data_IF_821071827265
#
_entry.id   IF_821071827265
#
_cell.length_a   1.000
_cell.length_b   1.000
_cell.length_c   1.000
_cell.angle_alpha   90.00
_cell.angle_beta   90.00
_cell.angle_gamma   90.00
#
_symmetry.space_group_name_H-M   'P 1'
#
loop_
_entity.id
_entity.type
_entity.pdbx_description
1 polymer ?
#
# COMPACT_ATOMS: atom_id res chain seq x y z
N UNK A 1 17.69 11.53 1.23
CA UNK A 1 17.06 12.78 0.56
C UNK A 1 15.48 12.18 0.83
N UNK A 2 14.65 13.41 1.00
CA UNK A 2 13.28 13.35 1.42
C UNK A 2 12.40 13.66 0.02
N UNK A 3 11.45 12.16 -0.26
CA UNK A 3 11.09 12.06 -1.34
C UNK A 3 9.32 12.90 -0.91
N UNK A 4 9.02 13.92 -1.82
CA UNK A 4 7.43 14.04 -1.88
C UNK A 4 6.61 13.72 -2.90
N UNK A 5 6.07 12.48 -2.03
CA UNK A 5 4.60 11.87 -2.83
C UNK A 5 3.52 13.10 -3.09
N UNK A 6 3.39 12.91 -4.83
CA UNK A 6 2.23 13.87 -5.30
C UNK A 6 1.41 13.07 -5.81
N UNK A 7 1.27 11.54 -5.80
CA UNK A 7 0.45 10.33 -6.80
C UNK A 7 0.80 10.74 -8.31
N UNK A 8 1.61 11.35 -8.59
CA UNK A 8 2.24 11.20 -10.36
C UNK A 8 3.38 11.16 -10.39
N UNK A 9 4.32 11.90 -9.89
CA UNK A 9 5.56 12.01 -10.52
C UNK A 9 6.72 10.86 -9.18
N UNK A 10 5.80 9.76 -9.13
CA UNK A 10 7.16 8.51 -8.56
C UNK A 10 8.00 8.25 -9.69
N UNK A 11 9.24 8.44 -9.75
CA UNK A 11 10.37 7.25 -10.28
C UNK A 11 10.79 6.06 -10.02
N UNK A 12 10.94 4.88 -10.88
CA UNK A 12 11.55 3.87 -10.66
C UNK A 12 12.60 3.54 -9.80
N UNK A 13 13.53 4.79 -10.07
CA UNK A 13 14.94 4.92 -8.47
C UNK A 13 14.27 5.30 -7.62
N UNK A 14 13.40 6.47 -7.76
CA UNK A 14 12.81 6.57 -5.94
C UNK A 14 11.69 5.21 -5.73
N UNK A 15 11.40 4.49 -6.15
CA UNK A 15 10.48 3.41 -5.40
C UNK A 15 11.91 2.75 -5.34
N UNK A 16 13.24 2.51 -5.71
CA UNK A 16 13.90 1.63 -5.49
C UNK A 16 14.49 2.18 -3.70
N UNK A 17 14.91 4.00 -4.06
CA UNK A 17 15.88 4.12 -2.88
C UNK A 17 14.92 4.21 -1.69
N UNK A 18 13.47 4.39 -1.83
CA UNK A 18 12.57 4.24 -0.63
C UNK A 18 12.66 2.61 -0.08
N UNK A 19 12.18 1.37 -1.23
CA UNK A 19 12.45 -0.01 -1.05
C UNK A 19 13.31 -0.01 -0.53
N UNK A 20 14.43 -0.06 -0.78
CA UNK A 20 15.94 -0.67 -0.67
C UNK A 20 16.63 0.47 0.47
N UNK A 21 16.92 1.21 0.26
CA UNK A 21 18.12 2.36 1.22
C UNK A 21 16.93 3.22 2.07
N UNK A 22 15.74 2.69 2.30
CA UNK A 22 14.87 3.27 3.38
C UNK A 22 15.08 5.02 3.19
N UNK A 23 14.60 5.49 2.00
CA UNK A 23 14.57 6.96 1.85
C UNK A 23 13.59 7.56 2.01
N UNK A 24 13.28 8.30 2.90
CA UNK A 24 12.33 9.14 3.66
C UNK A 24 11.17 9.91 2.57
N UNK A 25 9.64 9.59 3.45
CA UNK A 25 8.92 10.25 2.02
C UNK A 25 7.90 11.10 3.13
N UNK A 26 6.86 11.68 2.53
CA UNK A 26 6.42 12.75 3.04
C UNK A 26 5.35 13.03 2.28
N UNK A 27 3.94 12.94 2.25
CA UNK A 27 2.66 13.60 1.71
C UNK A 27 3.07 15.06 1.33
N UNK A 28 3.09 15.39 -0.63
CA UNK A 28 3.00 16.61 -0.70
C UNK A 28 1.82 17.30 -0.36
N UNK A 29 1.96 18.97 0.18
CA UNK A 29 0.87 19.32 0.46
C UNK A 29 -0.46 19.53 -0.70
N UNK A 30 0.13 20.25 -1.55
CA UNK A 30 -1.35 19.82 -2.51
C UNK A 30 -2.16 18.37 -3.07
N UNK A 31 -1.09 17.05 -2.66
CA UNK A 31 -1.36 16.26 -2.48
C UNK A 31 -2.53 16.05 -1.41
N UNK A 32 -1.89 16.44 -0.25
CA UNK A 32 -3.23 16.25 1.00
C UNK A 32 -4.11 17.41 1.20
N UNK A 33 -4.62 18.10 0.35
CA UNK A 33 -5.57 18.36 -0.31
C UNK A 33 -6.46 17.81 -1.23
N UNK A 34 -6.08 17.29 -2.09
CA UNK A 34 -6.59 16.94 -3.11
C UNK A 34 -7.52 15.20 -2.48
N UNK A 35 -6.53 14.56 -1.20
CA UNK A 35 -7.16 13.86 -0.26
C UNK A 35 -8.35 14.27 0.31
N UNK A 36 -8.10 15.27 1.34
CA UNK A 36 -9.42 16.16 1.66
C UNK A 36 -10.34 16.20 1.17
N UNK A 37 -10.64 16.77 -0.36
CA UNK A 37 -11.33 17.07 -0.76
C UNK A 37 -12.23 15.88 -1.33
N UNK A 38 -12.05 14.82 -1.63
CA UNK A 38 -12.12 13.71 -2.18
C UNK A 38 -12.77 12.73 -0.86
N UNK A 39 -12.16 12.97 0.28
CA UNK A 39 -12.69 12.86 1.08
C UNK A 39 -14.42 13.52 1.86
N UNK A 40 -14.18 14.43 1.62
CA UNK A 40 -15.32 15.66 1.63
C UNK A 40 -16.66 14.95 0.62
N UNK A 41 -15.94 14.66 -0.13
CA UNK A 41 -17.59 14.13 -1.53
C UNK A 41 -17.86 12.53 -0.88
N UNK A 42 -16.93 11.85 -0.26
CA UNK A 42 -17.60 10.64 0.14
C UNK A 42 -18.32 10.54 1.90
N UNK A 43 -17.88 11.70 2.58
CA UNK A 43 -19.13 12.49 3.83
C UNK A 43 -20.12 12.61 3.17
N UNK A 44 -20.29 13.77 1.80
CA UNK A 44 -21.40 13.73 1.53
C UNK A 44 -22.04 12.99 0.67
N UNK A 45 -21.77 11.90 0.35
CA UNK A 45 -22.57 10.40 -0.28
C UNK A 45 -23.22 9.82 1.05
N UNK A 46 -22.34 9.85 1.79
CA UNK A 46 -23.02 9.11 3.48
C UNK A 46 -24.65 9.35 3.91
N UNK A 47 -24.65 10.65 3.54
CA UNK A 47 -25.82 11.53 3.77
C UNK A 47 -26.73 11.56 3.05
N UNK A 48 -26.34 10.81 1.79
CA UNK A 48 -27.53 10.52 0.31
C UNK A 48 -27.86 9.31 0.35
N UNK A 49 -29.40 9.89 0.14
CA UNK A 49 -30.60 8.63 -0.03
C UNK A 49 -30.40 7.83 -0.69
N UNK A 50 -29.57 8.13 -1.84
CA UNK A 50 -29.30 7.01 -2.81
C UNK A 50 -28.12 5.85 -2.52
N UNK A 51 -28.43 4.88 -3.08
CA UNK A 51 -26.86 3.90 -2.87
C UNK A 51 -25.47 3.55 -3.52
N UNK A 52 -24.97 4.08 -2.98
CA UNK A 52 -23.33 4.24 -3.72
C UNK A 52 -22.94 3.19 -3.51
N UNK A 53 -22.22 2.06 -4.03
CA UNK A 53 -21.57 1.27 -4.03
C UNK A 53 -19.80 1.43 -3.40
N UNK A 54 -20.01 0.40 -2.26
CA UNK A 54 -19.11 0.51 -1.45
C UNK A 54 -18.73 1.76 -0.39
N UNK A 55 -19.31 2.60 -0.39
CA UNK A 55 -19.67 3.70 0.50
C UNK A 55 -20.82 3.74 1.41
N UNK A 56 -22.09 3.37 1.02
CA UNK A 56 -23.30 3.23 1.50
C UNK A 56 -23.99 1.65 1.26
N UNK A 57 -23.27 0.81 0.17
CA UNK A 57 -23.44 -0.39 0.00
C UNK A 57 -22.46 -1.66 0.82
N UNK A 58 -23.10 -3.03 0.75
CA UNK A 58 -22.00 -4.08 0.98
C UNK A 58 -21.06 -3.75 -0.63
N UNK A 59 -20.33 -5.02 -0.41
CA UNK A 59 -19.86 -4.98 -1.78
C UNK A 59 -19.96 -6.69 -2.31
N UNK A 60 -19.81 -5.97 -3.77
CA UNK A 60 -19.91 -7.93 -4.32
C UNK A 60 -21.41 -8.23 -4.19
N UNK A 61 -21.68 -9.61 -4.01
CA UNK A 61 -22.94 -9.81 -3.71
C UNK A 61 -24.21 -9.16 -2.66
N UNK A 62 -23.58 -8.22 -1.93
CA UNK A 62 -24.12 -7.25 -1.19
C UNK A 62 -23.83 -5.91 -1.81
N UNK A 63 -23.88 -5.60 -3.06
CA UNK A 63 -24.11 -4.39 -4.07
C UNK A 63 -24.88 -3.56 -3.49
N UNK A 64 -26.06 -4.61 -3.37
CA UNK A 64 -27.69 -3.76 -3.84
C UNK A 64 -28.08 -3.37 -1.45
N UNK A 65 -27.32 -4.41 -0.65
CA UNK A 65 -27.56 -4.33 0.71
C UNK A 65 -27.32 -3.06 1.41
N UNK A 66 -27.93 -1.92 1.50
CA UNK A 66 -27.63 -0.98 2.00
C UNK A 66 -26.70 -0.93 3.47
N UNK A 67 -26.01 -0.36 3.75
CA UNK A 67 -25.37 -0.70 5.23
C UNK A 67 -25.35 0.94 6.11
N UNK A 68 -25.94 0.24 7.41
CA UNK A 68 -26.62 1.52 7.94
C UNK A 68 -24.73 1.76 8.47
N UNK A 69 -24.90 3.74 8.98
CA UNK A 69 -23.45 4.12 8.82
C UNK A 69 -22.81 3.62 10.43
N UNK A 70 -23.69 2.73 11.30
CA UNK A 70 -23.23 2.73 12.18
C UNK A 70 -22.54 1.49 12.58
N UNK A 71 -22.65 0.37 11.20
CA UNK A 71 -21.91 -0.62 10.81
C UNK A 71 -20.66 -0.40 9.22
N UNK A 72 -20.50 0.89 9.11
CA UNK A 72 -19.48 0.87 8.52
C UNK A 72 -18.44 0.86 8.36
N UNK A 73 -18.02 0.91 9.96
CA UNK A 73 -16.37 0.42 10.39
C UNK A 73 -16.71 -0.96 10.47
N UNK A 74 -17.62 -1.93 11.01
CA UNK A 74 -17.16 -3.32 10.99
C UNK A 74 -17.26 -3.85 9.69
N UNK A 75 -17.47 -3.16 8.99
CA UNK A 75 -17.78 -3.56 7.41
C UNK A 75 -16.44 -3.43 6.71
N UNK A 76 -15.84 -2.68 7.06
CA UNK A 76 -14.47 -2.33 6.52
C UNK A 76 -13.51 -2.88 7.32
N UNK A 77 -13.95 -3.35 8.29
CA UNK A 77 -12.82 -4.32 9.23
C UNK A 77 -13.05 -5.71 8.44
N UNK A 78 -13.90 -6.43 8.47
CA UNK A 78 -14.48 -7.30 7.87
C UNK A 78 -13.84 -7.65 6.77
N UNK A 79 -14.28 -6.70 5.75
CA UNK A 79 -13.67 -7.00 4.44
C UNK A 79 -12.31 -7.30 4.25
N UNK A 80 -11.34 -6.48 5.47
CA UNK A 80 -9.77 -6.73 5.44
C UNK A 80 -9.35 -7.90 6.05
N UNK A 81 -10.42 -8.73 6.79
CA UNK A 81 -10.38 -10.12 7.51
C UNK A 81 -10.69 -10.92 6.16
N UNK A 82 -12.00 -11.02 5.66
CA UNK A 82 -11.96 -11.73 4.77
C UNK A 82 -11.20 -12.34 3.41
N UNK A 83 -10.46 -11.15 3.06
CA UNK A 83 -9.65 -10.83 2.05
C UNK A 83 -8.20 -11.46 2.71
N UNK A 84 -7.55 -11.31 3.74
CA UNK A 84 -6.77 -11.81 4.69
C UNK A 84 -6.26 -13.38 4.34
N UNK A 85 -6.22 -13.89 3.36
CA UNK A 85 -6.04 -15.55 2.73
C UNK A 85 -5.10 -15.83 2.28
N UNK A 86 -3.93 -15.19 2.16
CA UNK A 86 -2.46 -15.38 1.66
C UNK A 86 -1.92 -16.42 2.41
N UNK A 87 -1.26 -17.06 1.77
CA UNK A 87 -0.53 -18.44 2.25
C UNK A 87 0.94 -18.51 1.40
N UNK A 88 1.59 -19.10 2.22
CA UNK A 88 3.11 -19.00 1.48
C UNK A 88 4.34 -18.86 3.15
N UNK A 89 5.42 -18.38 2.30
CA UNK A 89 6.34 -17.83 3.21
C UNK A 89 5.96 -16.46 2.76
N UNK A 90 6.39 -15.28 3.60
CA UNK A 90 6.46 -13.67 3.56
C UNK A 90 7.34 -12.99 2.30
N UNK A 91 6.47 -12.46 1.58
CA UNK A 91 7.01 -11.38 1.03
C UNK A 91 8.55 -11.14 1.26
N UNK A 92 9.53 -10.97 0.53
CA UNK A 92 11.10 -9.96 0.63
C UNK A 92 10.28 -8.54 1.30
N UNK A 93 11.24 -7.81 1.97
CA UNK A 93 11.21 -6.62 2.57
C UNK A 93 11.17 -5.21 1.45
N UNK A 94 12.03 -5.76 0.77
CA UNK A 94 11.62 -4.53 -0.44
C UNK A 94 10.53 -4.23 -1.23
N UNK A 95 9.99 -5.19 -1.22
CA UNK A 95 8.70 -5.65 -2.12
C UNK A 95 7.51 -5.50 -0.97
N UNK A 96 7.30 -5.13 0.00
CA UNK A 96 6.91 -4.78 0.99
C UNK A 96 6.70 -3.53 1.16
N UNK A 97 7.80 -2.94 1.48
CA UNK A 97 7.99 -1.41 1.25
C UNK A 97 7.95 -0.74 -0.01
N UNK A 98 8.07 -1.29 -1.24
CA UNK A 98 7.45 -0.52 -2.34
C UNK A 98 5.96 -0.92 -2.39
N UNK A 99 5.47 -1.93 -1.96
CA UNK A 99 4.03 -2.00 -2.15
C UNK A 99 3.51 -1.24 -1.15
N UNK A 100 3.91 -0.75 0.26
CA UNK A 100 3.00 0.45 1.09
C UNK A 100 3.57 1.53 0.05
N UNK A 101 4.42 2.07 -0.31
CA UNK A 101 4.89 3.19 -1.46
C UNK A 101 3.79 3.02 -2.23
N UNK A 102 3.97 1.83 -3.24
CA UNK A 102 2.80 2.50 -4.32
C UNK A 102 1.09 2.42 -3.59
N UNK A 103 0.81 2.47 -2.45
CA UNK A 103 -0.12 2.36 -1.94
C UNK A 103 -0.73 3.36 -1.45
N UNK A 104 0.31 4.27 -0.96
CA UNK A 104 0.10 5.27 -0.56
C UNK A 104 0.43 6.35 -1.86
N UNK A 105 1.09 6.32 -2.59
CA UNK A 105 0.80 6.96 -3.55
C UNK A 105 -0.28 7.12 -4.71
N UNK A 106 -0.90 6.14 -4.75
CA UNK A 106 -2.65 6.08 -5.48
C UNK A 106 -3.37 6.49 -4.84
N UNK A 107 -3.44 6.80 -3.46
CA UNK A 107 -3.98 7.19 -2.41
C UNK A 107 -4.22 8.83 -2.41
N UNK A 108 -2.27 9.09 -2.67
CA UNK A 108 -2.03 10.76 -3.01
C UNK A 108 -2.95 11.58 -3.70
N UNK A 109 -3.05 10.61 -5.06
CA UNK A 109 -3.71 10.97 -6.15
C UNK A 109 -5.44 12.19 -5.94
N UNK A 110 -6.11 11.36 -4.77
CA UNK A 110 -7.38 12.18 -4.29
C UNK A 110 -8.74 11.50 -4.88
N UNK A 111 -8.54 10.35 -5.29
CA UNK A 111 -9.67 9.50 -5.96
C UNK A 111 -10.52 8.87 -5.09
N UNK A 112 -9.56 8.15 -4.04
CA UNK A 112 -9.87 7.32 -3.24
C UNK A 112 -11.02 7.50 -2.14
N UNK A 113 -11.24 8.46 -1.53
CA UNK A 113 -11.93 9.05 -0.13
C UNK A 113 -11.58 8.36 0.66
N UNK A 114 -10.46 8.28 1.00
CA UNK A 114 -9.69 8.38 2.31
C UNK A 114 -9.15 9.38 2.95
N UNK A 115 -9.63 9.18 4.15
CA UNK A 115 -8.72 10.43 5.28
C UNK A 115 -7.34 10.49 5.27
N UNK A 116 -6.51 11.95 4.89
CA UNK A 116 -5.54 11.76 5.32
C UNK A 116 -4.44 11.05 6.26
N UNK A 117 -5.39 10.56 7.60
CA UNK A 117 -4.24 9.82 8.31
C UNK A 117 -4.23 8.68 7.94
N UNK A 118 -4.82 7.94 6.56
CA UNK A 118 -4.86 6.62 6.31
C UNK A 118 -3.54 6.50 5.48
N UNK A 119 -3.06 7.77 4.39
CA UNK A 119 -2.18 8.15 3.98
C UNK A 119 -0.34 8.34 4.57
N UNK A 120 -1.07 9.00 5.75
CA UNK A 120 0.23 9.18 6.69
C UNK A 120 0.51 8.16 7.57
N UNK A 121 -0.52 7.14 7.96
CA UNK A 121 0.05 6.17 8.85
C UNK A 121 0.91 4.86 7.73
N UNK A 122 0.27 4.82 6.30
CA UNK A 122 1.05 4.34 5.36
C UNK A 122 2.67 4.93 5.59
N UNK A 123 2.73 5.94 5.13
CA UNK A 123 3.82 6.52 5.01
C UNK A 123 4.83 6.62 6.84
N UNK A 124 4.61 6.74 7.80
CA UNK A 124 4.97 6.86 9.01
C UNK A 124 5.38 5.04 9.17
N UNK A 125 4.64 4.27 8.71
CA UNK A 125 4.90 2.32 8.54
C UNK A 125 6.27 2.34 8.02
N UNK A 126 6.51 2.81 6.74
CA UNK A 126 7.92 3.43 5.67
C UNK A 126 8.60 3.99 6.70
N UNK A 127 8.47 5.08 6.68
CA UNK A 127 9.50 5.88 7.53
C UNK A 127 10.06 5.05 9.12
N UNK A 128 9.31 4.77 9.72
CA UNK A 128 9.52 4.28 11.13
C UNK A 128 10.04 2.31 10.78
N UNK A 129 10.07 1.92 9.58
CA UNK A 129 10.39 0.63 9.83
C UNK A 129 9.68 -0.22 9.63
N UNK A 130 8.40 0.00 9.82
CA UNK A 130 7.33 -1.46 10.47
C UNK A 130 6.92 -2.11 8.54
N UNK A 131 7.48 -3.50 8.64
CA UNK A 131 6.83 -3.96 7.40
C UNK A 131 6.00 -5.07 7.76
N UNK A 132 4.42 -5.00 7.23
CA UNK A 132 3.76 -6.03 7.73
C UNK A 132 4.22 -7.12 6.87
N UNK A 133 3.83 -7.89 7.61
CA UNK A 133 4.13 -9.92 7.31
C UNK A 133 2.78 -9.78 5.87
N UNK A 134 3.48 -10.29 4.91
CA UNK A 134 2.58 -10.25 3.41
C UNK A 134 2.98 -11.94 3.17
N UNK A 135 1.71 -12.87 2.97
CA UNK A 135 2.10 -14.06 2.31
C UNK A 135 2.54 -14.14 0.64
N UNK A 136 3.58 -14.64 0.67
CA UNK A 136 3.47 -14.19 -1.32
C UNK A 136 2.59 -14.90 -2.02
N UNK A 137 1.60 -15.58 -1.87
CA UNK A 137 0.45 -16.44 -2.59
C UNK A 137 -0.47 -15.95 -1.60
N UNK A 138 -1.87 -15.90 -3.07
CA UNK A 138 -2.89 -15.09 -2.56
C UNK A 138 -3.48 -13.95 -3.69
N UNK A 139 -2.59 -13.46 -4.38
CA UNK A 139 -3.07 -12.50 -5.52
C UNK A 139 -3.65 -13.58 -6.58
N UNK A 140 -5.03 -12.78 -6.98
CA UNK A 140 -5.41 -13.67 -8.30
C UNK A 140 -5.54 -13.15 -9.38
N UNK A 141 -4.91 -11.72 -9.19
CA UNK A 141 -5.08 -10.35 -10.52
C UNK A 141 -6.06 -9.93 -11.15
N UNK A 142 -7.80 -10.77 -10.66
CA UNK A 142 -8.75 -10.22 -11.23
C UNK A 142 -9.29 -9.06 -11.09
N UNK A 143 -9.12 -7.89 -9.57
CA UNK A 143 -9.32 -6.85 -9.63
C UNK A 143 -8.31 -6.03 -8.62
N UNK A 144 -7.09 -6.59 -8.81
CA UNK A 144 -6.01 -6.61 -7.95
C UNK A 144 -5.49 -7.27 -7.03
N UNK A 145 -5.05 -6.60 -6.25
CA UNK A 145 -3.70 -7.44 -5.33
C UNK A 145 -4.77 -8.33 -3.90
N UNK A 146 -5.77 -7.99 -4.06
CA UNK A 146 -6.92 -7.85 -2.76
C UNK A 146 -6.42 -8.43 -1.44
N UNK A 147 -5.62 -10.24 -1.56
CA UNK A 147 -5.36 -10.56 -0.22
C UNK A 147 -3.83 -9.89 0.06
N UNK A 148 -2.88 -9.56 -0.64
CA UNK A 148 -1.56 -9.62 0.08
C UNK A 148 -2.10 -7.91 0.51
N UNK A 149 -2.75 -7.37 -0.12
CA UNK A 149 -3.13 -5.47 0.19
C UNK A 149 -4.20 -5.95 1.48
N UNK A 150 -4.84 -6.90 1.67
CA UNK A 150 -5.30 -6.92 3.16
C UNK A 150 -4.46 -7.40 4.43
N UNK A 151 -3.76 -8.59 3.84
CA UNK A 151 -2.42 -8.24 4.88
C UNK A 151 -1.84 -7.08 5.36
N UNK A 152 -1.54 -6.07 4.44
CA UNK A 152 -0.92 -5.10 4.52
C UNK A 152 -1.88 -4.03 5.07
N UNK A 153 -3.25 -4.18 5.03
CA UNK A 153 -3.97 -2.89 5.47
C UNK A 153 -4.26 -3.59 7.20
N UNK A 154 -4.54 -5.02 7.24
CA UNK A 154 -4.48 -5.25 8.89
C UNK A 154 -3.73 -4.49 9.71
N UNK A 155 -2.35 -4.53 9.72
CA UNK A 155 -2.03 -3.89 10.65
C UNK A 155 -1.75 -2.62 10.63
N UNK A 156 -2.14 -2.13 9.56
CA UNK A 156 -3.21 -0.55 10.23
C UNK A 156 -4.02 -0.21 11.11
N UNK A 157 -4.72 -1.31 11.01
CA UNK A 157 -6.22 -1.67 12.15
C UNK A 157 -5.35 -2.04 13.41
N UNK A 158 -4.31 -2.46 13.37
CA UNK A 158 -3.69 -3.33 14.36
C UNK A 158 -4.04 -4.89 14.58
N UNK A 159 -4.55 -5.18 13.33
CA UNK A 159 -4.19 -7.00 13.46
C UNK A 159 -3.44 -7.36 12.74
N UNK A 160 -3.58 -8.54 12.43
CA UNK A 160 -2.05 -9.28 11.42
C UNK A 160 -0.96 -9.31 12.53
N UNK A 161 0.35 -9.27 11.61
CA UNK A 161 1.66 -9.40 12.03
C UNK A 161 2.86 -8.42 11.18
N UNK A 162 3.92 -7.73 11.72
CA UNK A 162 4.47 -7.24 11.18
C UNK A 162 5.78 -7.25 11.97
N UNK A 163 6.85 -7.11 10.84
CA UNK A 163 8.32 -6.99 11.57
C UNK A 163 8.59 -5.66 11.65
N UNK A 164 9.29 -5.05 12.56
CA UNK A 164 9.65 -4.00 13.24
C UNK A 164 11.19 -4.57 14.04
N UNK A 165 12.67 -3.81 13.87
CA UNK A 165 14.01 -4.19 13.88
C UNK A 165 14.11 -5.74 14.00
N UNK A 166 13.86 -6.03 12.95
CA UNK A 166 14.31 -7.85 12.52
C UNK A 166 13.27 -8.42 13.43
N UNK A 167 12.36 -8.11 14.42
CA UNK A 167 11.36 -8.62 15.24
C UNK A 167 10.17 -8.77 14.34
N UNK A 168 9.56 -10.20 14.47
CA UNK A 168 8.05 -9.98 14.41
C UNK A 168 7.34 -9.93 15.37
N UNK A 169 6.13 -9.40 15.33
CA UNK A 169 5.05 -8.67 16.43
C UNK A 169 3.71 -9.00 15.87
N UNK A 170 2.58 -8.72 16.69
CA UNK A 170 1.32 -8.29 16.59
C UNK A 170 1.59 -7.13 15.92
N UNK A 171 0.59 -6.77 15.15
CA UNK A 171 0.24 -5.94 14.32
C UNK A 171 0.03 -4.39 15.36
N UNK A 172 -0.85 -4.42 16.34
CA UNK A 172 -1.19 -3.55 17.18
C UNK A 172 0.44 -3.07 18.52
N UNK A 173 1.39 -4.30 18.60
CA UNK A 173 2.38 -4.32 19.22
C UNK A 173 3.57 -3.53 18.51
N UNK A 174 3.62 -4.30 16.98
CA UNK A 174 4.38 -3.64 16.23
C UNK A 174 4.48 -1.96 15.82
N UNK A 175 3.30 -1.31 15.87
CA UNK A 175 2.59 -0.12 15.71
C UNK A 175 3.08 0.52 17.19
N UNK A 176 2.80 0.17 18.32
CA UNK A 176 3.06 0.82 19.14
C UNK A 176 4.96 0.61 19.52
N UNK A 177 5.77 0.19 19.12
CA UNK A 177 7.15 -0.24 19.27
C UNK A 177 7.70 0.91 18.98
N UNK A 178 7.01 1.67 17.59
CA UNK A 178 7.41 3.23 16.96
C UNK A 178 6.77 4.09 17.28
N UNK A 179 5.65 3.84 18.69
CA UNK A 179 5.07 5.53 18.62
C UNK A 179 3.85 5.53 17.57
N UNK A 180 3.48 4.38 16.75
CA UNK A 180 2.28 4.77 16.27
C UNK A 180 1.03 3.45 16.96
N UNK A 181 -0.48 4.35 16.47
CA UNK A 181 -1.50 3.83 17.09
C UNK A 181 -2.81 2.96 15.80
N UNK A 182 -3.22 1.92 15.88
CA UNK A 182 -3.90 1.73 15.02
C UNK A 182 -4.90 2.87 14.38
N UNK A 183 -4.83 2.57 13.29
CA UNK A 183 -6.48 3.10 13.02
C UNK A 183 -7.72 2.53 12.65
N UNK A 184 -8.96 3.17 13.52
CA UNK A 184 -10.65 2.43 12.84
C UNK A 184 -10.90 3.34 11.67
N UNK A 185 -11.17 2.37 11.09
CA UNK A 185 -11.65 2.62 9.64
C UNK A 185 -12.42 2.91 9.79
N UNK A 186 -13.43 4.68 8.72
CA UNK A 186 -14.24 4.77 8.29
C UNK A 186 -15.08 4.34 6.91
N UNK A 187 -16.11 4.53 6.63
CA UNK A 187 -16.89 4.29 5.86
C UNK A 187 -16.06 4.43 4.04
N UNK A 188 -15.71 3.50 2.87
CA UNK A 188 -15.08 3.50 1.98
C UNK A 188 -13.40 2.93 2.18
N UNK A 189 -12.62 3.43 3.78
CA UNK A 189 -11.54 3.21 3.50
C UNK A 189 -10.58 2.16 3.74
N UNK A 190 -11.31 0.57 4.49
CA UNK A 190 -11.16 -0.47 3.87
C UNK A 190 -11.07 -1.04 1.98
N UNK A 191 -12.27 -0.81 1.95
CA UNK A 191 -11.96 -0.82 0.04
C UNK A 191 -11.05 -0.32 -0.72
N UNK A 192 -10.54 1.06 0.01
CA UNK A 192 -9.24 1.49 -0.97
C UNK A 192 -7.89 1.36 -0.57
N UNK A 193 -7.95 0.29 0.45
CA UNK A 193 -6.62 0.24 0.84
C UNK A 193 -6.76 -1.01 0.11
N UNK A 194 -7.43 -2.25 -0.32
CA UNK A 194 -7.22 -3.27 -1.06
C UNK A 194 -7.44 -3.28 -2.04
N UNK A 195 -7.78 -2.76 -2.78
CA UNK A 195 -8.26 -2.63 -4.11
C UNK A 195 -7.22 -1.58 -5.18
N UNK A 196 -6.56 -2.69 -5.72
CA UNK A 196 -5.25 -2.02 -6.41
C UNK A 196 -4.16 -2.88 -6.88
N UNK A 197 -2.93 -2.83 -7.92
CA UNK A 197 -2.10 -3.60 -8.47
C UNK A 197 -0.86 -3.30 -7.51
N UNK A 198 -0.63 -2.75 -6.49
CA UNK A 198 0.16 -2.01 -6.01
C UNK A 198 1.15 -3.15 -5.39
N UNK A 199 1.03 -4.20 -5.22
CA UNK A 199 2.04 -5.64 -4.39
C UNK A 199 2.15 -5.61 -6.29
N UNK A 200 2.17 -6.25 -7.29
CA UNK A 200 2.65 -6.28 -8.58
C UNK A 200 3.14 -5.80 -9.32
N UNK A 201 2.91 -4.26 -8.67
CA UNK A 201 3.48 -3.30 -9.94
C UNK A 201 4.98 -2.51 -8.69
N UNK A 202 4.81 -3.09 -7.59
CA UNK A 202 5.84 -2.82 -6.51
C UNK A 202 7.51 -4.02 -6.80
N UNK A 203 6.87 -5.24 -7.07
CA UNK A 203 7.58 -6.36 -7.66
C UNK A 203 8.23 -6.16 -8.88
N UNK A 204 7.19 -5.72 -9.86
CA UNK A 204 7.63 -5.08 -10.92
C UNK A 204 8.75 -4.02 -11.14
N UNK A 205 8.67 -3.31 -10.38
CA UNK A 205 9.13 -2.25 -10.40
C UNK A 205 10.44 -2.19 -9.96
N UNK A 206 10.86 -3.13 -8.89
CA UNK A 206 12.15 -3.58 -8.58
C UNK A 206 12.75 -4.20 -9.12
N UNK A 207 12.36 -5.13 -10.04
CA UNK A 207 12.82 -6.51 -10.92
C UNK A 207 13.26 -5.56 -12.40
N UNK A 208 12.83 -4.62 -13.07
CA UNK A 208 12.87 -3.57 -13.79
C UNK A 208 14.10 -2.87 -13.72
N UNK A 209 14.23 -2.11 -12.15
CA UNK A 209 15.57 -1.65 -11.35
C UNK A 209 16.68 -2.95 -11.76
N UNK A 210 16.48 -3.96 -11.26
CA UNK A 210 17.28 -4.95 -11.39
C UNK A 210 17.60 -5.48 -12.80
N UNK A 211 16.64 -5.41 -13.81
CA UNK A 211 17.20 -6.08 -15.17
C UNK A 211 18.03 -4.65 -15.94
N UNK A 212 17.62 -3.67 -15.87
CA UNK A 212 18.33 -2.31 -16.07
C UNK A 212 19.92 -2.18 -15.63
N UNK A 213 20.03 -2.62 -14.85
CA UNK A 213 21.54 -2.96 -13.40
C UNK A 213 22.36 -4.01 -14.40
N UNK A 214 21.51 -5.30 -14.55
CA UNK A 214 21.95 -6.18 -15.46
C UNK A 214 22.66 -6.07 -16.90
N UNK A 215 21.72 -5.14 -17.28
CA UNK A 215 21.71 -4.75 -19.44
C UNK A 215 23.54 -4.03 -18.96
N UNK A 216 22.88 -2.96 -18.11
CA UNK A 216 24.60 -2.31 -18.07
C UNK A 216 25.87 -3.22 -17.71
N UNK A 217 25.76 -4.01 -16.39
CA UNK A 217 26.99 -4.45 -16.73
C UNK A 217 27.41 -5.45 -17.59
N UNK A 218 26.35 -6.32 -18.23
CA UNK A 218 25.61 -7.11 -19.66
C UNK A 218 27.10 -6.15 -20.76
N UNK A 219 27.19 -4.75 -20.69
CA UNK A 219 27.22 -4.51 -21.93
C UNK A 219 29.10 -3.90 -21.47
N UNK A 220 29.21 -3.66 -20.03
CA UNK A 220 30.43 -3.08 -19.69
C UNK A 220 31.61 -4.20 -19.28
N UNK A 221 31.17 -5.84 -19.01
CA UNK A 221 32.04 -6.93 -19.14
C UNK A 221 31.91 -7.51 -20.28
N UNK A 222 31.10 -7.34 -21.47
CA UNK A 222 31.57 -7.57 -23.16
C UNK A 222 32.06 -6.64 -23.56
N UNK A 223 32.25 -5.11 -22.99
CA UNK A 223 33.39 -4.73 -23.75
C UNK A 223 34.88 -4.60 -23.21
N UNK A 224 35.00 -5.14 -21.62
CA UNK A 224 36.29 -5.63 -21.39
C UNK A 224 36.83 -6.59 -21.79
N UNK A 225 35.71 -7.98 -21.92
CA UNK A 225 36.15 -9.17 -22.74
C UNK A 225 36.46 -8.95 -24.32
N UNK A 226 35.96 -7.89 -25.39
CA UNK A 226 36.71 -7.77 -26.19
C UNK A 226 38.20 -7.23 -26.67
N UNK A 227 38.21 -6.41 -25.11
CA UNK A 227 39.57 -5.36 -25.43
C UNK A 227 40.21 -6.53 -24.75
N UNK A 228 40.27 -7.27 -23.47
CA UNK A 228 41.05 -8.27 -23.15
C UNK A 228 41.42 -9.94 -24.26
N UNK A 229 40.48 -9.59 -25.40
CA UNK A 229 41.09 -10.45 -26.72
C UNK A 229 41.27 -9.70 -27.84
N UNK A 230 41.44 -8.77 -27.92
CA UNK A 230 42.25 -7.78 -28.51
C UNK A 230 41.67 -7.93 -29.92
N UNK A 231 40.29 -7.67 -30.19
CA UNK A 231 39.13 -8.24 -30.87
C UNK A 231 38.30 -6.70 -31.72
#
# INVERSE_FOLDING_TARGET
MTILLDGNSLSLEQVEAVARRGEHVLLAPAARERVRAARATVEGLLTAERPVYGVTTGFGKLSDVRIPPEQAEALQQNLLRSHAFGVGPPLAEDAVRASLLLRANVLAKGYSGVRPEVVDLLLECLNRGVHPVVPEQGSVGASGDLAPLAHLALVLIGEGEAVVEGHRAAGAAALARVGLAPLTLQAKEGLALVNGTCVSAGIGALALRDAEVLTTVADITGAMAVEALLC
#
